data_IF_435267858513
#
_entry.id   IF_435267858513
#
_cell.length_a   1.000
_cell.length_b   1.000
_cell.length_c   1.000
_cell.angle_alpha   90.00
_cell.angle_beta   90.00
_cell.angle_gamma   90.00
#
_symmetry.space_group_name_H-M   'P 1'
#
loop_
_entity.id
_entity.type
_entity.pdbx_description
1 polymer ?
#
# COMPACT_ATOMS: atom_id res chain seq x y z
N UNK A 1 15.65 0.26 -7.12
CA UNK A 1 13.84 0.70 -7.30
C UNK A 1 13.22 -0.03 -8.40
N UNK A 2 13.44 -1.66 -8.07
CA UNK A 2 12.92 -2.68 -8.84
C UNK A 2 11.73 -3.92 -8.11
N UNK A 3 11.89 -3.76 -6.72
CA UNK A 3 11.83 -4.74 -5.88
C UNK A 3 9.92 -4.54 -6.18
N UNK A 4 9.00 -3.22 -5.30
CA UNK A 4 8.01 -3.12 -5.41
C UNK A 4 7.43 -3.42 -6.72
N UNK A 5 7.80 -2.65 -7.97
CA UNK A 5 7.23 -2.46 -9.32
C UNK A 5 7.52 -4.13 -9.56
N UNK A 6 8.44 -5.10 -9.37
CA UNK A 6 8.15 -6.76 -10.05
C UNK A 6 7.17 -7.09 -9.22
N UNK A 7 6.92 -6.76 -7.47
CA UNK A 7 5.19 -6.96 -7.01
C UNK A 7 4.33 -7.08 -7.57
N UNK A 8 4.52 -5.40 -7.93
CA UNK A 8 2.87 -5.17 -8.55
C UNK A 8 2.55 -5.79 -9.67
N UNK A 9 3.80 -6.16 -10.90
CA UNK A 9 3.43 -6.39 -11.63
C UNK A 9 3.17 -7.71 -11.83
N UNK A 10 3.04 -9.01 -11.18
CA UNK A 10 2.70 -10.07 -10.86
C UNK A 10 1.05 -10.16 -10.61
N UNK A 11 0.83 -9.08 -9.44
CA UNK A 11 -0.50 -8.81 -9.01
C UNK A 11 -1.54 -8.44 -10.47
N UNK A 12 -1.08 -7.87 -11.35
CA UNK A 12 -1.37 -7.41 -12.65
C UNK A 12 -1.51 -8.30 -13.31
N UNK A 13 -0.56 -9.13 -13.85
CA UNK A 13 -0.86 -10.56 -14.22
C UNK A 13 -2.15 -11.32 -14.02
N UNK A 14 -2.25 -11.53 -12.53
CA UNK A 14 -3.22 -12.43 -11.83
C UNK A 14 -4.50 -11.61 -12.12
N UNK A 15 -4.89 -10.66 -12.52
CA UNK A 15 -5.93 -9.67 -12.60
C UNK A 15 -6.65 -9.35 -11.85
N UNK A 16 -5.78 -8.60 -10.20
CA UNK A 16 -5.75 -8.05 -9.53
C UNK A 16 -6.22 -6.49 -9.85
N UNK A 17 -7.27 -5.94 -9.06
CA UNK A 17 -7.01 -4.44 -8.39
C UNK A 17 -6.20 -4.17 -7.89
N UNK A 18 -5.24 -3.28 -7.86
CA UNK A 18 -3.72 -2.51 -7.03
C UNK A 18 -4.26 -1.04 -6.86
N UNK A 19 -4.07 -1.21 -5.13
CA UNK A 19 -5.06 0.11 -4.81
C UNK A 19 -3.51 0.47 -4.46
N UNK A 20 -3.24 2.41 -5.15
CA UNK A 20 -2.28 2.78 -4.67
C UNK A 20 -2.37 3.79 -3.29
N UNK A 21 -1.39 4.98 -2.93
CA UNK A 21 -1.32 5.73 -2.02
C UNK A 21 -0.68 6.92 -2.23
N UNK A 22 -0.41 8.18 -1.43
CA UNK A 22 -0.01 9.19 -1.95
C UNK A 22 1.79 9.12 -2.00
N UNK A 23 2.48 7.92 -1.57
CA UNK A 23 3.21 7.38 -1.63
C UNK A 23 3.76 5.84 -1.95
N UNK A 24 4.56 5.41 -2.28
CA UNK A 24 5.19 3.87 -1.91
C UNK A 24 4.57 3.58 -0.95
N UNK A 25 3.96 2.32 -1.17
CA UNK A 25 3.35 1.35 -0.21
C UNK A 25 4.37 0.89 0.84
N UNK A 26 5.00 1.28 1.33
CA UNK A 26 6.30 0.90 2.18
C UNK A 26 5.81 1.49 3.45
N UNK A 27 6.52 1.27 4.45
CA UNK A 27 7.40 1.67 5.38
C UNK A 27 8.50 1.27 6.25
N UNK A 28 9.41 2.23 6.56
CA UNK A 28 10.72 1.86 7.14
C UNK A 28 10.80 1.97 8.60
N UNK A 29 11.46 0.73 9.36
CA UNK A 29 12.25 0.46 10.43
C UNK A 29 13.80 -0.27 10.47
N UNK A 30 14.24 -0.28 11.08
CA UNK A 30 15.53 -1.26 11.53
C UNK A 30 15.61 -1.91 12.46
N UNK A 31 14.75 -1.78 13.71
CA UNK A 31 14.57 -2.84 15.03
C UNK A 31 13.15 -2.70 15.05
N UNK A 32 12.48 -3.73 15.70
CA UNK A 32 11.45 -4.21 15.97
C UNK A 32 10.52 -3.11 16.56
N UNK A 33 9.41 -2.61 15.70
CA UNK A 33 8.24 -1.25 16.42
C UNK A 33 9.11 0.08 15.81
N UNK A 34 10.22 0.06 15.24
CA UNK A 34 11.04 1.26 14.60
C UNK A 34 9.84 1.60 12.99
N UNK A 35 9.19 0.91 12.65
CA UNK A 35 8.01 1.26 12.01
C UNK A 35 7.41 2.32 12.14
N UNK A 36 6.84 2.14 13.37
CA UNK A 36 5.88 3.11 14.32
C UNK A 36 6.21 4.59 14.24
N UNK A 37 7.51 4.45 13.84
CA UNK A 37 7.94 5.92 14.16
C UNK A 37 8.11 6.60 12.53
N UNK A 38 8.32 5.90 11.66
CA UNK A 38 7.87 6.52 10.19
C UNK A 38 6.91 7.19 10.14
N UNK A 39 6.48 8.62 10.21
CA UNK A 39 5.06 9.15 10.36
C UNK A 39 4.44 8.94 9.03
N UNK A 40 5.72 9.33 8.37
CA UNK A 40 4.90 9.51 6.82
C UNK A 40 4.67 8.32 5.86
N UNK A 41 5.37 7.27 6.05
CA UNK A 41 5.30 5.38 5.91
C UNK A 41 3.61 5.21 6.54
N UNK A 42 3.61 5.50 7.98
CA UNK A 42 2.06 5.03 8.62
C UNK A 42 0.59 6.11 8.09
N UNK A 43 1.31 7.50 8.08
CA UNK A 43 -0.16 8.25 7.12
C UNK A 43 -0.17 7.75 5.68
N UNK A 44 1.37 7.44 4.96
CA UNK A 44 0.67 6.31 3.56
C UNK A 44 0.03 5.38 4.09
N UNK A 45 0.18 4.27 4.81
CA UNK A 45 -0.47 2.74 4.60
C UNK A 45 -1.82 3.48 5.30
N UNK A 46 -2.35 4.36 6.18
CA UNK A 46 -3.86 4.83 7.16
C UNK A 46 -4.56 5.33 5.36
N UNK A 47 -3.66 5.94 4.43
CA UNK A 47 -4.66 6.46 3.07
C UNK A 47 -5.00 5.19 2.36
N UNK A 48 -4.00 4.44 1.87
CA UNK A 48 -4.07 3.12 1.41
C UNK A 48 -5.46 2.24 2.04
N UNK A 49 -5.18 1.99 3.41
CA UNK A 49 -6.53 1.55 3.77
C UNK A 49 -8.18 2.05 3.48
N UNK A 50 -7.81 3.61 3.32
CA UNK A 50 -9.22 4.37 2.82
C UNK A 50 -9.47 4.33 1.78
N UNK A 51 -8.10 3.96 0.74
CA UNK A 51 -8.83 3.80 -0.84
C UNK A 51 -8.87 2.24 -0.75
N UNK A 52 -8.39 1.18 0.14
CA UNK A 52 -8.80 0.06 0.05
C UNK A 52 -10.34 -0.10 0.19
N UNK A 53 -11.07 0.47 1.48
CA UNK A 53 -12.60 0.52 1.95
C UNK A 53 -12.82 1.47 0.68
N UNK A 54 -12.94 2.29 0.65
CA UNK A 54 -13.69 2.74 -0.66
C UNK A 54 -14.03 2.38 -1.69
N UNK A 55 -12.65 1.79 -2.73
CA UNK A 55 -13.23 0.57 -3.51
C UNK A 55 -13.99 -0.68 -3.08
N UNK A 56 -13.76 -1.11 -2.50
CA UNK A 56 -14.29 -2.49 -2.10
C UNK A 56 -15.96 -1.40 -1.71
N UNK A 57 -16.30 -0.73 -1.09
CA UNK A 57 -17.78 -0.08 -1.07
C UNK A 57 -18.11 0.19 -2.68
N UNK A 58 -17.33 0.97 -3.35
CA UNK A 58 -17.88 1.49 -4.89
C UNK A 58 -18.35 -0.52 -5.45
N UNK A 59 -17.48 -1.55 -5.48
CA UNK A 59 -17.76 -2.14 -6.12
C UNK A 59 -18.28 -3.47 -5.50
N UNK A 60 -19.07 -2.95 -4.02
CA UNK A 60 -20.07 -4.02 -3.65
C UNK A 60 -21.41 -3.34 -3.77
N UNK A 61 -21.69 -2.27 -4.58
CA UNK A 61 -22.86 -1.42 -5.12
C UNK A 61 -23.92 -2.55 -6.08
#
# INVERSE_FOLDING_TARGET
MNTVNTMNNVMLFREMFLVGSTYWNMVYGKDIGDVLKDDEGMANMRNIGQNMAWHIKQLWK
#
